data_IF_838075772997
#
_entry.id   IF_838075772997
#
_cell.length_a   1.000
_cell.length_b   1.000
_cell.length_c   1.000
_cell.angle_alpha   90.00
_cell.angle_beta   90.00
_cell.angle_gamma   90.00
#
_symmetry.space_group_name_H-M   'P 1'
#
loop_
_entity.id
_entity.type
_entity.pdbx_description
1 polymer ?
#
# COMPACT_ATOMS: atom_id res chain seq x y z
N UNK A 1 -4.44 -4.93 -8.60
CA UNK A 1 -2.77 -4.40 -8.64
C UNK A 1 -2.97 -2.67 -8.67
N UNK A 2 -2.99 -1.79 -7.17
CA UNK A 2 -2.48 -0.73 -7.01
C UNK A 2 -1.82 -0.03 -7.84
N UNK A 3 -2.13 1.25 -8.87
CA UNK A 3 -1.43 1.57 -9.78
C UNK A 3 -1.80 3.11 -9.62
N UNK A 4 -0.95 4.10 -9.70
CA UNK A 4 -1.09 5.74 -9.42
C UNK A 4 -0.34 6.21 -10.68
N UNK A 5 -1.34 7.07 -11.49
CA UNK A 5 -0.84 8.21 -12.32
C UNK A 5 0.20 9.75 -12.18
N UNK A 6 1.18 9.24 -12.64
CA UNK A 6 2.13 10.33 -12.45
C UNK A 6 2.23 11.49 -13.59
N UNK A 7 1.91 11.27 -14.58
CA UNK A 7 2.12 12.47 -15.50
C UNK A 7 1.93 13.43 -15.47
N UNK A 8 1.31 13.84 -14.62
CA UNK A 8 0.90 15.50 -13.62
C UNK A 8 2.26 15.75 -12.85
N UNK A 9 2.54 15.07 -12.12
CA UNK A 9 3.82 15.28 -11.64
C UNK A 9 5.24 15.66 -12.38
N UNK A 10 4.76 14.86 -13.39
CA UNK A 10 6.41 14.47 -14.32
C UNK A 10 6.51 15.71 -15.12
N UNK A 11 5.73 16.43 -15.22
CA UNK A 11 5.48 17.51 -15.42
C UNK A 11 5.92 19.27 -15.05
N UNK A 12 5.85 19.29 -13.60
CA UNK A 12 6.19 19.59 -12.40
C UNK A 12 8.09 19.81 -12.79
N UNK A 13 8.33 21.14 -12.31
CA UNK A 13 9.88 21.04 -11.86
C UNK A 13 10.27 20.11 -10.59
N UNK A 14 11.34 20.20 -10.52
CA UNK A 14 11.98 19.07 -9.40
C UNK A 14 11.87 19.75 -8.14
N UNK A 15 10.85 18.99 -7.00
CA UNK A 15 10.58 19.69 -5.98
C UNK A 15 8.84 19.85 -5.91
N UNK A 16 8.48 19.14 -7.01
CA UNK A 16 7.11 18.94 -7.11
C UNK A 16 6.85 17.72 -6.29
N UNK A 17 5.14 18.09 -4.81
CA UNK A 17 4.96 16.93 -4.36
C UNK A 17 3.25 16.68 -4.71
N UNK A 18 2.89 15.35 -4.48
CA UNK A 18 1.47 15.05 -4.54
C UNK A 18 1.72 13.68 -3.80
N UNK A 19 0.15 14.26 -3.04
CA UNK A 19 -0.08 13.27 -1.67
C UNK A 19 -1.56 12.47 -2.20
N UNK A 20 -1.71 11.31 -2.54
CA UNK A 20 -3.04 10.61 -2.25
C UNK A 20 -3.13 9.59 -1.17
N UNK A 21 -4.52 9.72 -0.78
CA UNK A 21 -4.93 8.61 0.15
C UNK A 21 -5.21 6.84 -0.67
N UNK A 22 -4.83 6.04 0.06
CA UNK A 22 -5.07 4.86 -0.33
C UNK A 22 -6.14 4.48 0.22
N UNK A 23 -6.95 3.65 -0.72
CA UNK A 23 -8.23 2.88 0.41
C UNK A 23 -8.38 1.80 -1.00
N UNK A 24 -7.81 0.08 -0.64
CA UNK A 24 -8.02 -0.96 -1.62
C UNK A 24 -8.77 -1.98 -0.63
N UNK A 25 -9.86 -2.22 -1.23
CA UNK A 25 -10.55 -3.54 -1.06
C UNK A 25 -9.62 -4.80 -0.31
N UNK A 26 -9.62 -5.21 0.54
CA UNK A 26 -9.19 -6.36 1.02
C UNK A 26 -8.80 -7.43 0.06
N UNK A 27 -10.03 -7.83 -0.54
CA UNK A 27 -9.93 -9.02 -1.76
C UNK A 27 -9.28 -8.50 -2.68
N UNK A 28 -9.24 -7.77 -3.28
CA UNK A 28 -8.06 -7.00 -4.12
C UNK A 28 -6.74 -7.53 -3.59
N UNK A 29 -6.09 -7.47 -2.34
CA UNK A 29 -5.07 -7.68 -2.09
C UNK A 29 -4.75 -9.14 -1.67
N UNK A 30 -5.85 -9.83 -1.14
CA UNK A 30 -6.23 -11.64 -1.29
C UNK A 30 -5.28 -11.89 -2.00
N UNK A 31 -5.46 -11.29 -3.35
CA UNK A 31 -5.04 -12.26 -4.92
C UNK A 31 -3.22 -11.74 -5.04
N UNK A 32 -2.91 -11.24 -3.74
CA UNK A 32 -1.26 -10.68 -3.89
C UNK A 32 -1.01 -11.51 -3.19
N UNK A 33 -1.44 -11.72 -1.84
CA UNK A 33 -0.66 -12.86 -0.79
C UNK A 33 -1.04 -14.01 -0.50
N UNK A 34 -0.13 -15.15 -0.83
CA UNK A 34 -0.27 -16.73 -0.38
C UNK A 34 -0.54 -16.77 1.10
N UNK A 35 0.35 -16.27 1.70
CA UNK A 35 0.51 -16.95 3.55
C UNK A 35 -0.22 -15.84 4.22
N UNK A 36 -1.36 -14.47 3.58
CA UNK A 36 -1.74 -13.36 4.46
C UNK A 36 -3.03 -12.81 4.06
N UNK A 37 -4.05 -13.66 4.28
CA UNK A 37 -5.40 -12.99 4.09
C UNK A 37 -5.62 -11.90 5.25
N UNK A 38 -6.44 -10.69 4.38
CA UNK A 38 -6.21 -9.39 4.93
C UNK A 38 -7.89 -9.70 5.34
N UNK A 39 -8.02 -9.18 6.72
CA UNK A 39 -9.33 -8.91 7.37
C UNK A 39 -9.98 -7.73 7.18
N UNK A 40 -9.49 -6.58 6.65
CA UNK A 40 -10.09 -5.45 6.26
C UNK A 40 -9.18 -5.18 4.83
N UNK A 41 -9.75 -3.59 4.56
CA UNK A 41 -9.09 -2.82 3.30
C UNK A 41 -8.20 -2.48 4.00
N UNK A 42 -7.28 -2.02 2.68
CA UNK A 42 -5.58 -1.71 2.68
C UNK A 42 -5.78 -0.43 2.93
N UNK A 43 -5.74 0.32 4.16
CA UNK A 43 -5.61 2.19 3.99
C UNK A 43 -4.25 2.56 4.30
N UNK A 44 -4.32 3.66 3.29
CA UNK A 44 -3.05 4.52 3.57
C UNK A 44 -2.83 5.71 3.29
N UNK A 45 -1.98 6.55 3.25
CA UNK A 45 -0.90 7.45 2.15
C UNK A 45 -0.05 7.01 1.29
N UNK A 46 -0.10 7.62 0.06
CA UNK A 46 1.47 7.98 -0.39
C UNK A 46 1.73 9.64 -0.87
N UNK A 47 3.31 9.81 -0.40
CA UNK A 47 3.55 10.73 -0.88
C UNK A 47 4.52 10.57 -1.95
N UNK A 48 4.30 11.30 -3.23
CA UNK A 48 5.15 10.99 -4.46
C UNK A 48 6.15 12.77 -4.74
N UNK A 49 7.47 12.61 -4.55
CA UNK A 49 7.83 13.44 -4.71
C UNK A 49 8.83 13.50 -6.14
N UNK A 50 8.93 14.25 -6.72
CA UNK A 50 9.79 14.81 -8.53
C UNK A 50 10.62 15.23 -7.91
N UNK A 51 11.71 14.39 -8.38
CA UNK A 51 13.23 14.36 -8.13
C UNK A 51 13.90 14.88 -9.55
N UNK A 52 15.31 15.61 -9.55
CA UNK A 52 15.78 15.91 -11.06
C UNK A 52 15.18 14.51 -11.81
N UNK A 53 15.23 13.26 -11.44
CA UNK A 53 15.78 12.08 -12.68
C UNK A 53 14.67 10.82 -12.59
N UNK A 54 13.83 11.27 -11.57
CA UNK A 54 12.89 9.87 -10.78
C UNK A 54 12.05 10.98 -9.87
N UNK A 55 11.25 9.68 -9.23
CA UNK A 55 10.27 10.08 -8.45
C UNK A 55 10.18 9.29 -7.35
N UNK A 56 10.54 10.13 -6.16
CA UNK A 56 10.09 9.13 -4.94
C UNK A 56 9.07 9.01 -4.28
N UNK A 57 8.55 7.56 -3.89
CA UNK A 57 7.81 7.27 -2.98
C UNK A 57 7.91 7.20 -1.58
N UNK A 58 7.52 7.38 -0.74
CA UNK A 58 6.76 7.34 0.66
C UNK A 58 5.56 6.75 0.82
N UNK A 59 5.63 6.22 0.92
CA UNK A 59 4.49 4.80 1.82
C UNK A 59 3.73 4.72 2.81
N UNK A 60 3.10 5.00 3.34
CA UNK A 60 2.13 4.47 4.27
C UNK A 60 0.89 4.04 4.53
N UNK A 61 1.11 2.33 4.81
CA UNK A 61 0.08 1.24 4.86
C UNK A 61 -0.43 0.81 5.63
N UNK A 62 -1.98 0.43 6.02
CA UNK A 62 -2.44 0.04 7.44
C UNK A 62 -3.61 -1.05 7.03
N UNK A 63 -3.61 -2.71 7.26
CA UNK A 63 -4.37 -3.42 7.45
C UNK A 63 -3.94 -4.54 8.58
N UNK A 64 -5.28 -5.17 8.47
CA UNK A 64 -4.96 -6.63 9.55
C UNK A 64 -5.21 -8.17 9.04
N UNK A 65 -4.05 -8.85 9.09
CA UNK A 65 -4.30 -10.09 8.10
C UNK A 65 -4.34 -11.27 9.55
N UNK A 66 -5.16 -11.82 8.95
CA UNK A 66 -5.14 -13.82 9.31
C UNK A 66 -3.70 -14.42 8.97
N UNK A 67 -3.08 -15.02 9.84
CA UNK A 67 -1.92 -15.43 9.68
C UNK A 67 -1.98 -17.01 10.40
N UNK A 68 -1.82 -18.35 10.10
CA UNK A 68 -1.72 -19.55 10.14
C UNK A 68 -0.87 -19.51 11.84
N UNK A 69 -1.27 -19.51 13.02
CA UNK A 69 -0.02 -19.90 13.92
C UNK A 69 0.37 -21.58 13.94
N UNK A 70 1.79 -21.46 13.97
CA UNK A 70 2.66 -23.09 14.16
C UNK A 70 2.42 -23.58 15.32
N UNK A 71 1.94 -22.15 16.65
CA UNK A 71 1.96 -22.90 17.75
C UNK A 71 0.91 -23.96 18.27
N UNK A 72 -0.33 -23.17 18.34
CA UNK A 72 -1.68 -23.97 18.36
C UNK A 72 -2.71 -24.10 17.12
N UNK A 73 -2.03 -24.00 15.72
CA UNK A 73 -3.07 -23.89 14.23
C UNK A 73 -4.12 -23.41 14.50
N UNK A 74 -4.46 -22.05 15.12
CA UNK A 74 -5.56 -21.15 15.05
C UNK A 74 -5.33 -20.28 14.04
N UNK A 75 -6.00 -19.10 13.50
CA UNK A 75 -5.74 -18.16 12.88
C UNK A 75 -5.24 -17.03 13.97
N UNK A 76 -4.43 -16.37 13.64
CA UNK A 76 -3.77 -14.86 14.75
C UNK A 76 -4.22 -13.84 13.88
N UNK A 77 -4.38 -13.29 14.06
CA UNK A 77 -4.58 -11.14 13.68
C UNK A 77 -3.37 -10.33 14.21
N UNK A 78 -2.57 -10.09 12.91
CA UNK A 78 -1.75 -9.22 13.02
C UNK A 78 -1.99 -8.06 12.37
N UNK A 79 -1.77 -6.83 13.27
CA UNK A 79 -1.61 -5.65 12.45
C UNK A 79 -0.65 -5.69 11.37
N UNK A 80 -0.41 -4.96 9.91
CA UNK A 80 0.70 -4.66 9.63
C UNK A 80 0.46 -3.13 8.27
#
# INVERSE_FOLDING_TARGET
TLRINVVGLLKEPAGGVRDHVIQVPGATVASMAEEARPLRDLTGSVRLLRSPRSIFARVRLDTDVALDCSRCLEDAVSPV
#
